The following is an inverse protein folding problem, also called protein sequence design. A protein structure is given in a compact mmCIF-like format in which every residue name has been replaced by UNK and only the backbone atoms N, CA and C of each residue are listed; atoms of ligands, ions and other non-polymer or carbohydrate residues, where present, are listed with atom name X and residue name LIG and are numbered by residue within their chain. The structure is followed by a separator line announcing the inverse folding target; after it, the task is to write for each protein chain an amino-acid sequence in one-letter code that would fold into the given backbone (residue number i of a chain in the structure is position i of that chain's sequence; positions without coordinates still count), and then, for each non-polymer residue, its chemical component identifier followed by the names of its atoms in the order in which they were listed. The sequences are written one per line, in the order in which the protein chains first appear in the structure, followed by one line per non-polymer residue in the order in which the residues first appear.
data_IF_415963424867
#
_entry.id   IF_415963424867
#
_cell.length_a   1.000
_cell.length_b   1.000
_cell.length_c   1.000
_cell.angle_alpha   90.00
_cell.angle_beta   90.00
_cell.angle_gamma   90.00
#
_symmetry.space_group_name_H-M   'P 1'
#
loop_
_entity.id
_entity.type
_entity.pdbx_description
1 polymer ?
#
# COMPACT_ATOMS: atom_id res chain seq x y z
N UNK A 1 25.42 -20.92 -2.67
CA UNK A 1 24.31 -20.78 -2.72
C UNK A 1 23.60 -20.10 -1.88
N UNK A 2 23.58 -20.49 -0.38
CA UNK A 2 22.86 -20.26 0.82
C UNK A 2 22.53 -18.77 1.00
N UNK A 3 23.66 -17.93 0.55
CA UNK A 3 24.00 -16.47 0.83
C UNK A 3 23.76 -15.92 0.19
N UNK A 4 23.20 -16.41 -0.96
CA UNK A 4 22.83 -15.76 -2.51
C UNK A 4 21.42 -15.49 -2.59
N UNK A 5 21.03 -16.74 -2.32
CA UNK A 5 19.46 -17.21 -1.78
C UNK A 5 19.13 -16.23 -0.58
N UNK A 6 19.90 -16.11 0.26
CA UNK A 6 19.52 -14.92 1.62
C UNK A 6 19.26 -13.62 1.12
N UNK A 7 19.99 -12.96 0.47
CA UNK A 7 20.26 -11.87 -0.01
C UNK A 7 18.75 -11.84 -0.93
N UNK A 8 18.94 -12.39 -1.84
CA UNK A 8 18.07 -11.83 -2.52
C UNK A 8 16.28 -12.01 -1.86
N UNK A 9 16.09 -12.92 -0.71
CA UNK A 9 14.89 -13.03 -0.25
C UNK A 9 14.95 -11.92 0.33
N UNK A 10 15.94 -11.20 0.93
CA UNK A 10 15.77 -9.83 1.77
C UNK A 10 15.53 -8.62 0.81
N UNK A 11 16.19 -8.61 -0.28
CA UNK A 11 15.98 -7.50 -1.64
C UNK A 11 14.63 -7.59 -1.77
N UNK A 12 13.83 -8.77 -2.15
CA UNK A 12 12.36 -9.17 -1.99
C UNK A 12 11.50 -8.45 -0.66
N UNK A 13 11.82 -8.81 0.27
CA UNK A 13 11.17 -8.25 1.12
C UNK A 13 11.36 -6.26 1.52
N UNK A 14 12.26 -5.80 1.24
CA UNK A 14 12.60 -4.61 0.80
C UNK A 14 11.95 -4.04 0.12
N UNK A 15 11.87 -4.46 -0.90
CA UNK A 15 11.37 -3.81 -2.01
C UNK A 15 9.73 -3.73 -1.54
N UNK A 16 9.22 -5.29 -1.44
CA UNK A 16 7.52 -4.87 -0.76
C UNK A 16 7.53 -3.81 0.17
N UNK A 17 8.44 -3.47 1.25
CA UNK A 17 8.01 -2.64 2.31
C UNK A 17 8.11 -1.79 1.77
N UNK A 18 9.18 -1.22 0.58
CA UNK A 18 8.87 0.02 0.00
C UNK A 18 7.52 0.33 -0.58
N UNK A 19 7.17 -0.72 -1.43
CA UNK A 19 6.44 -0.41 -2.17
C UNK A 19 4.82 -0.36 -1.11
N UNK A 20 4.73 -0.66 0.29
CA UNK A 20 4.18 -0.43 1.44
C UNK A 20 4.23 1.11 1.66
N UNK A 21 5.43 1.60 1.83
CA UNK A 21 6.07 2.50 2.44
C UNK A 21 5.27 3.61 1.01
N UNK A 22 5.55 3.37 0.22
CA UNK A 22 5.10 4.46 -1.21
C UNK A 22 3.52 4.63 -1.20
N UNK A 23 2.83 3.93 -1.13
CA UNK A 23 1.25 3.19 -0.74
C UNK A 23 0.73 4.26 0.46
N UNK A 24 1.46 3.80 1.64
CA UNK A 24 0.85 4.48 2.73
C UNK A 24 1.52 6.16 3.08
N UNK A 25 2.65 6.67 1.97
CA UNK A 25 3.06 8.09 1.69
C UNK A 25 1.99 8.81 0.79
N UNK A 26 1.70 8.34 -0.23
CA UNK A 26 0.63 8.64 -1.18
C UNK A 26 -0.80 8.81 -0.36
N UNK A 27 -1.18 7.41 0.31
CA UNK A 27 -3.06 7.84 0.51
C UNK A 27 -3.09 8.78 1.66
N UNK A 28 -1.54 8.97 2.54
CA UNK A 28 -1.29 9.96 3.71
C UNK A 28 -1.78 11.37 3.09
N UNK A 29 -0.79 11.55 1.92
CA UNK A 29 -1.05 12.52 1.38
C UNK A 29 -2.36 13.34 0.99
N UNK A 30 -3.49 11.85 0.34
CA UNK A 30 -4.80 12.33 -0.09
C UNK A 30 -5.97 12.65 0.93
N UNK A 31 -5.65 11.64 1.79
CA UNK A 31 -6.25 12.15 3.23
C UNK A 31 -6.01 13.26 3.77
N UNK A 32 -4.50 13.51 4.30
CA UNK A 32 -4.50 15.11 4.52
C UNK A 32 -4.52 16.55 3.83
N UNK A 33 -4.70 16.26 2.46
CA UNK A 33 -5.74 17.45 1.19
C UNK A 33 -6.86 16.73 1.43
N UNK A 34 -7.63 16.17 2.20
CA UNK A 34 -9.27 16.37 2.22
C UNK A 34 -8.97 16.57 3.27
N UNK A 35 -8.33 16.43 4.52
CA UNK A 35 -8.67 16.96 6.12
C UNK A 35 -8.09 18.28 6.36
N UNK A 36 -7.53 19.52 5.08
CA UNK A 36 -7.30 20.73 4.91
C UNK A 36 -8.34 21.05 4.44
N UNK A 37 -8.88 20.33 3.14
CA UNK A 37 -9.67 21.47 2.39
C UNK A 37 -10.85 21.59 2.25
N UNK A 38 -11.49 20.23 3.27
CA UNK A 38 -13.09 20.27 3.08
C UNK A 38 -13.90 20.67 3.87
N UNK A 39 -13.32 21.46 4.58
CA UNK A 39 -14.08 22.58 5.26
C UNK A 39 -14.38 24.29 3.97
N UNK A 40 -13.18 24.04 2.87
CA UNK A 40 -13.27 25.52 2.11
C UNK A 40 -14.48 25.22 1.50
N UNK A 41 -15.04 26.18 1.48
CA UNK A 41 -16.40 26.88 0.65
C UNK A 41 -16.42 27.71 -0.78
N UNK A 42 -16.56 27.28 -1.82
CA UNK A 42 -16.57 28.70 -3.32
C UNK A 42 -17.82 28.47 -3.51
N UNK A 43 -18.56 29.75 -3.64
CA UNK A 43 -20.08 30.02 -4.14
C UNK A 43 -21.12 28.73 -3.32
N UNK A 44 -21.14 28.83 -1.95
CA UNK A 44 -21.40 27.99 -1.08
C UNK A 44 -21.70 26.43 -1.41
N UNK A 45 -20.43 25.63 -1.95
CA UNK A 45 -20.44 24.86 -2.18
C UNK A 45 -19.17 23.92 -1.99
N UNK A 46 -18.91 23.09 -1.73
CA UNK A 46 -17.52 22.99 -0.92
C UNK A 46 -16.12 21.55 -2.22
N UNK A 47 -15.12 21.76 -2.24
CA UNK A 47 -14.19 20.76 -3.32
C UNK A 47 -14.97 18.83 -3.47
N UNK A 48 -15.12 18.42 -2.17
CA UNK A 48 -15.83 17.29 -2.17
C UNK A 48 -17.18 16.95 -2.22
N UNK A 49 -17.57 15.77 -2.46
CA UNK A 49 -18.55 14.82 -2.15
C UNK A 49 -19.19 15.44 -1.06
N UNK A 50 -21.07 15.65 -1.11
CA UNK A 50 -21.38 15.93 0.08
C UNK A 50 -20.99 15.08 1.25
N UNK A 51 -21.26 13.68 0.78
CA UNK A 51 -21.01 12.71 1.96
C UNK A 51 -19.79 11.90 1.32
N UNK A 52 -18.96 12.44 1.57
CA UNK A 52 -17.58 11.87 1.43
C UNK A 52 -17.16 10.36 1.89
N UNK A 53 -17.07 9.34 1.09
CA UNK A 53 -16.93 8.23 2.17
C UNK A 53 -15.31 7.80 2.40
N UNK A 54 -14.64 7.68 3.23
CA UNK A 54 -13.49 7.49 3.72
C UNK A 54 -13.09 6.16 4.58
N UNK A 55 -13.74 5.35 4.00
CA UNK A 55 -13.62 3.96 4.52
C UNK A 55 -12.59 3.47 3.37
N UNK A 56 -12.51 3.58 2.12
CA UNK A 56 -11.59 2.80 1.23
C UNK A 56 -9.58 3.32 1.77
N UNK A 57 -10.29 5.20 1.77
CA UNK A 57 -8.50 5.40 1.71
C UNK A 57 -7.99 4.91 3.46
N UNK A 58 -8.97 5.52 4.56
CA UNK A 58 -8.56 4.56 5.35
C UNK A 58 -8.26 3.13 6.01
N UNK A 59 -8.91 2.24 5.21
CA UNK A 59 -8.38 0.92 4.83
C UNK A 59 -6.98 0.57 4.23
N UNK A 60 -6.67 1.39 3.15
CA UNK A 60 -5.75 1.32 2.36
C UNK A 60 -4.29 1.73 3.44
N UNK A 61 -4.94 2.96 4.49
CA UNK A 61 -3.60 3.48 5.40
C UNK A 61 -3.53 2.38 6.33
N UNK A 62 -4.19 1.94 6.62
CA UNK A 62 -4.46 1.10 7.92
C UNK A 62 -3.14 -0.27 7.23
N UNK A 63 -3.97 -0.83 6.04
CA UNK A 63 -3.31 -2.05 5.69
C UNK A 63 -1.56 -1.48 5.26
N UNK A 64 -1.48 -0.75 4.62
CA UNK A 64 0.02 -0.36 4.28
C UNK A 64 0.55 0.39 5.66
N UNK A 65 0.04 1.03 6.41
CA UNK A 65 0.79 1.15 7.75
C UNK A 65 1.41 0.04 8.27
N UNK A 66 0.08 -1.15 8.61
CA UNK A 66 0.96 -2.73 9.42
C UNK A 66 2.02 -3.16 8.49
N UNK A 67 1.81 -2.85 7.11
CA UNK A 67 2.55 -3.98 6.26
C UNK A 67 4.26 -3.35 6.08
N UNK A 68 3.95 -2.24 6.86
CA UNK A 68 5.26 -1.34 6.76
C UNK A 68 6.19 -1.82 7.91
N UNK A 69 5.23 -1.85 9.63
CA UNK A 69 5.46 -1.98 10.72
C UNK A 69 6.29 -3.40 10.39
N UNK A 70 5.50 -4.44 10.02
CA UNK A 70 5.90 -5.40 9.94
C UNK A 70 7.08 -5.68 9.18
N UNK A 71 7.06 -4.96 7.70
CA UNK A 71 8.15 -5.07 7.31
C UNK A 71 9.43 -5.05 8.09
N UNK A 72 9.72 -3.66 8.48
CA UNK A 72 10.73 -2.97 8.97
C UNK A 72 10.71 -4.01 10.22
N UNK A 73 10.31 -4.49 11.14
CA UNK A 73 10.34 -5.47 11.97
C UNK A 73 11.42 -6.81 11.81
N UNK A 74 10.88 -6.91 10.34
CA UNK A 74 11.22 -8.32 9.90
C UNK A 74 12.69 -7.93 9.43
N UNK A 75 13.19 -6.71 8.67
CA UNK A 75 14.49 -6.33 8.75
C UNK A 75 15.25 -6.34 10.05
N UNK A 76 14.75 -5.47 11.27
CA UNK A 76 15.51 -5.50 11.89
C UNK A 76 15.70 -6.87 12.56
N UNK A 77 14.98 -7.84 12.81
CA UNK A 77 14.76 -9.18 12.92
C UNK A 77 16.12 -9.51 12.42
N UNK A 78 16.04 -9.36 10.91
CA UNK A 78 17.14 -10.26 10.24
C UNK A 78 18.61 -9.67 10.21
N UNK A 79 18.37 -8.17 10.35
CA UNK A 79 20.18 -7.39 10.63
C UNK A 79 20.50 -8.07 11.98
N UNK A 80 19.77 -8.37 13.20
CA UNK A 80 20.06 -9.00 14.46
C UNK A 80 20.51 -10.47 14.20
N UNK A 81 19.39 -11.10 13.68
CA UNK A 81 19.92 -12.63 13.09
C UNK A 81 21.28 -13.05 12.64
N UNK A 82 21.38 -12.16 11.68
CA UNK A 82 22.62 -12.38 11.03
C UNK A 82 23.74 -11.85 11.77
N UNK A 83 23.59 -11.01 13.22
CA UNK A 83 24.52 -10.78 13.88
C UNK A 83 24.93 -12.02 15.09
N UNK A 84 23.61 -12.97 15.47
CA UNK A 84 22.87 -13.75 16.54
C UNK A 84 23.33 -15.31 15.70
N UNK A 85 23.25 -15.81 14.48
CA UNK A 85 23.31 -17.26 14.21
C UNK A 85 23.80 -17.81 12.63
N UNK A 86 24.98 -18.61 12.69
CA UNK A 86 25.44 -19.36 12.01
C UNK A 86 23.94 -21.38 11.87
N UNK A 87 22.66 -20.81 12.68
CA UNK A 87 21.31 -21.64 13.13
C UNK A 87 20.41 -21.10 12.49
N UNK A 88 20.17 -21.40 11.31
CA UNK A 88 18.57 -21.06 11.05
C UNK A 88 18.19 -22.34 11.47
N UNK A 89 17.16 -22.11 12.46
CA UNK A 89 16.11 -23.67 12.59
C UNK A 89 15.11 -23.41 12.02
N UNK A 90 14.40 -25.01 11.09
CA UNK A 90 13.75 -24.82 10.36
C UNK A 90 12.19 -24.31 10.69
N UNK A 91 11.73 -24.28 11.79
CA UNK A 91 10.87 -23.55 12.35
C UNK A 91 10.63 -22.21 12.14
N UNK A 92 12.31 -20.94 12.32
CA UNK A 92 11.74 -19.95 11.71
C UNK A 92 11.41 -19.68 10.11
N UNK A 93 12.09 -20.87 9.43
CA UNK A 93 11.22 -20.62 7.79
C UNK A 93 9.81 -21.05 7.34
N UNK A 94 9.35 -21.98 8.14
CA UNK A 94 8.54 -22.18 8.04
C UNK A 94 7.46 -20.82 8.34
N UNK A 95 7.41 -20.23 9.67
CA UNK A 95 6.56 -19.15 10.81
C UNK A 95 6.95 -17.85 9.94
N UNK A 96 8.14 -17.93 8.90
CA UNK A 96 8.24 -16.69 8.28
C UNK A 96 7.22 -16.71 6.78
N UNK A 97 7.63 -17.77 6.35
CA UNK A 97 6.41 -18.40 4.71
C UNK A 97 4.79 -18.42 5.34
N UNK A 98 4.64 -18.70 6.27
CA UNK A 98 2.92 -18.57 6.74
C UNK A 98 2.75 -16.94 6.99
N UNK A 99 3.20 -16.42 7.48
CA UNK A 99 3.51 -14.75 7.11
C UNK A 99 3.36 -14.00 5.95
N UNK A 100 4.13 -14.97 5.28
CA UNK A 100 4.24 -13.96 3.83
C UNK A 100 2.74 -14.61 2.89
N UNK A 101 2.57 -15.47 2.81
CA UNK A 101 1.34 -16.61 2.30
C UNK A 101 -0.03 -15.30 3.38
N UNK A 102 0.26 -15.04 4.30
CA UNK A 102 -1.30 -14.41 4.66
C UNK A 102 -1.12 -12.43 4.15
N UNK A 103 0.11 -12.42 3.76
CA UNK A 103 0.53 -11.21 3.12
C UNK A 103 -0.30 -11.22 1.53
N UNK A 104 0.13 -12.25 1.45
CA UNK A 104 -0.06 -12.03 -0.32
C UNK A 104 -1.44 -11.51 -0.71
N UNK A 105 -2.76 -12.86 0.64
CA UNK A 105 -3.93 -12.77 0.95
C UNK A 105 -5.01 -11.41 1.33
N UNK A 106 -3.55 -10.90 2.25
CA UNK A 106 -4.29 -9.38 3.14
C UNK A 106 -4.55 -8.11 1.75
N UNK A 107 -3.41 -8.59 0.99
CA UNK A 107 -2.97 -7.57 0.19
C UNK A 107 -4.27 -7.49 -1.53
N UNK A 108 -4.36 -9.16 -1.80
CA UNK A 108 -5.39 -9.24 -2.66
C UNK A 108 -6.82 -9.01 -2.23
N UNK A 109 -6.76 -8.90 -1.07
CA UNK A 109 -8.37 -8.37 -0.42
C UNK A 109 -8.31 -7.17 -0.46
N UNK A 110 -7.07 -6.34 -0.03
CA UNK A 110 -7.10 -4.95 -0.11
C UNK A 110 -7.20 -4.22 -1.49
N UNK A 111 -6.59 -4.61 -2.66
CA UNK A 111 -6.35 -4.29 -3.97
C UNK A 111 -8.21 -4.13 -4.49
N UNK A 112 -8.50 -5.58 -4.03
CA UNK A 112 -9.89 -5.97 -4.57
C UNK A 112 -10.79 -4.60 -4.15
N UNK A 113 -11.27 -4.49 -2.64
CA UNK A 113 -11.55 -3.67 -1.28
C UNK A 113 -11.37 -2.20 -2.17
N UNK A 114 -10.22 -1.81 -2.35
CA UNK A 114 -10.02 -0.90 -2.43
C UNK A 114 -10.73 -0.48 -3.95
N UNK A 115 -10.65 -1.06 -4.98
CA UNK A 115 -11.33 -0.98 -6.31
C UNK A 115 -12.53 -1.46 -6.08
N UNK A 116 -13.08 -1.94 -5.14
CA UNK A 116 -14.70 -2.16 -5.55
C UNK A 116 -15.18 -0.62 -4.80
N UNK A 117 -14.50 -0.10 -3.39
CA UNK A 117 -14.67 1.09 -2.96
C UNK A 117 -14.37 2.25 -3.99
N UNK A 118 -14.71 2.90 -5.12
CA UNK A 118 -14.26 3.45 -6.09
C UNK A 118 -15.95 3.91 -6.61
N UNK A 119 -16.88 4.38 -5.78
CA UNK A 119 -17.64 4.79 -5.83
C UNK A 119 -18.33 5.87 -6.77
N UNK A 120 -17.22 6.82 -6.61
CA UNK A 120 -17.34 8.30 -7.14
C UNK A 120 -18.08 9.50 -5.98
N UNK A 121 -18.20 8.43 -4.74
CA UNK A 121 -18.41 9.38 -3.50
C UNK A 121 -17.08 9.70 -2.32
N UNK A 122 -16.20 8.45 -2.51
CA UNK A 122 -14.78 8.12 -2.39
C UNK A 122 -14.25 9.59 -2.54
N UNK A 123 -12.74 9.50 -2.09
CA UNK A 123 -11.43 10.41 -2.37
C UNK A 123 -11.32 10.36 -3.60
N UNK A 124 -10.89 9.29 -4.36
CA UNK A 124 -10.07 8.95 -5.69
C UNK A 124 -11.27 8.58 -6.50
N UNK A 125 -12.23 7.66 -6.30
CA UNK A 125 -13.55 7.71 -7.35
C UNK A 125 -14.04 9.51 -7.44
N UNK A 126 -14.19 10.02 -6.21
CA UNK A 126 -14.78 11.67 -6.27
C UNK A 126 -13.32 12.36 -7.20
N UNK A 127 -12.06 11.79 -6.73
CA UNK A 127 -11.62 13.06 -7.97
C UNK A 127 -11.33 12.84 -8.98
N UNK A 128 -11.32 10.98 -9.30
CA UNK A 128 -11.76 10.97 -11.08
C UNK A 128 -12.57 11.52 -11.89
N UNK A 129 -13.32 11.76 -11.39
CA UNK A 129 -14.84 11.69 -11.50
C UNK A 129 -15.30 13.01 -12.83
N UNK A 130 -16.01 13.54 -14.13
CA UNK A 130 -16.14 14.59 -14.60
C UNK A 130 -16.45 15.81 -13.69
N UNK A 131 -17.37 15.17 -12.54
CA UNK A 131 -18.16 16.50 -11.69
C UNK A 131 -16.70 17.22 -11.09
N UNK A 132 -16.15 16.50 -10.75
CA UNK A 132 -14.76 17.06 -9.87
C UNK A 132 -13.65 18.27 -10.65
N UNK A 133 -13.86 17.44 -12.05
CA UNK A 133 -13.11 18.31 -13.56
C UNK A 133 -13.54 19.21 -13.71
N UNK A 134 -15.14 19.27 -13.58
CA UNK A 134 -15.84 20.77 -14.10
C UNK A 134 -16.10 21.75 -12.49
N UNK A 135 -15.60 21.33 -11.28
CA UNK A 135 -15.36 22.37 -10.03
C UNK A 135 -14.23 22.81 -10.55
N UNK A 136 -12.77 22.20 -10.56
CA UNK A 136 -11.44 22.12 -10.32
C UNK A 136 -10.83 23.80 -10.52
N UNK A 137 -12.13 24.65 -11.71
CA UNK A 137 -11.26 25.91 -11.62
C UNK A 137 -11.92 26.87 -10.67
N UNK A 138 -13.17 26.76 -10.20
CA UNK A 138 -13.73 27.30 -8.77
C UNK A 138 -12.74 26.90 -7.84
N UNK A 139 -12.05 25.60 -7.43
CA UNK A 139 -11.01 25.10 -5.90
C UNK A 139 -9.56 25.80 -7.11
N UNK A 140 -9.28 26.58 -8.26
CA UNK A 140 -7.56 26.63 -8.34
C UNK A 140 -6.98 27.25 -7.13
N UNK A 141 -5.76 26.85 -6.66
CA UNK A 141 -5.10 26.84 -5.89
C UNK A 141 -5.74 26.35 -4.20
N UNK A 142 -6.77 25.71 -4.36
CA UNK A 142 -6.70 24.27 -3.07
C UNK A 142 -7.02 23.21 -3.17
N UNK A 143 -6.82 22.14 -4.74
CA UNK A 143 -6.96 21.51 -4.75
C UNK A 143 -6.61 20.84 -6.09
N UNK A 144 -5.60 20.11 -6.26
CA UNK A 144 -5.68 19.27 -7.65
C UNK A 144 -6.31 18.01 -8.12
N UNK A 145 -7.55 18.29 -8.19
CA UNK A 145 -8.24 16.46 -8.81
C UNK A 145 -7.46 15.38 -9.19
N UNK A 146 -6.73 15.95 -10.13
CA UNK A 146 -5.86 15.00 -11.36
C UNK A 146 -4.79 14.09 -10.58
N UNK A 147 -4.48 15.13 -9.79
CA UNK A 147 -3.14 14.41 -8.92
C UNK A 147 -3.62 13.66 -7.77
N UNK A 148 -4.81 13.49 -7.31
CA UNK A 148 -5.70 13.13 -6.19
C UNK A 148 -5.88 11.88 -7.04
N UNK A 149 -6.33 11.72 -8.23
CA UNK A 149 -6.94 10.83 -8.89
C UNK A 149 -5.34 9.81 -10.00
N UNK A 150 -4.56 10.79 -9.97
CA UNK A 150 -3.40 9.73 -9.88
C UNK A 150 -2.61 9.19 -8.77
N UNK A 151 -2.43 9.70 -7.75
CA UNK A 151 -2.49 8.87 -6.53
C UNK A 151 -2.95 8.26 -6.24
N UNK A 152 -4.42 7.92 -6.41
CA UNK A 152 -5.36 7.00 -5.74
C UNK A 152 -4.99 5.48 -6.96
N UNK A 153 -5.03 6.11 -8.70
CA UNK A 153 -4.24 4.94 -9.35
C UNK A 153 -3.54 3.91 -9.46
N UNK A 154 -2.05 4.91 -8.95
CA UNK A 154 -1.12 4.73 -8.54
C UNK A 154 -0.78 3.49 -7.06
N UNK A 155 -1.73 3.83 -6.28
CA UNK A 155 -2.41 3.17 -5.22
C UNK A 155 -2.69 1.78 -5.61
N UNK A 156 -3.93 1.71 -6.45
CA UNK A 156 -4.39 0.75 -6.88
C UNK A 156 -3.36 -0.23 -7.75
N UNK A 157 -2.17 0.48 -8.47
CA UNK A 157 -1.45 -0.39 -8.94
C UNK A 157 -0.22 -1.12 -8.19
N UNK A 158 0.25 -0.19 -7.24
CA UNK A 158 1.29 -0.45 -5.76
C UNK A 158 0.12 -1.92 -5.02
N UNK A 159 -0.98 -1.60 -4.70
CA UNK A 159 -1.72 -2.74 -4.29
C UNK A 159 -1.66 -4.21 -5.16
N UNK A 160 -1.44 -4.40 -6.27
CA UNK A 160 -1.46 -5.33 -7.19
C UNK A 160 0.30 -5.73 -6.92
N UNK A 161 1.09 -5.07 -6.86
CA UNK A 161 2.56 -4.84 -7.17
C UNK A 161 2.66 -5.52 -5.96
N UNK A 162 2.70 -5.19 -4.50
CA UNK A 162 3.10 -5.47 -3.61
C UNK A 162 2.51 -7.08 -3.06
N UNK A 163 1.45 -7.87 -3.25
CA UNK A 163 1.38 -9.39 -3.40
C UNK A 163 2.24 -10.41 -4.97
N UNK A 164 2.46 -9.42 -6.05
CA UNK A 164 3.57 -9.86 -6.78
C UNK A 164 4.59 -10.14 -6.25
N UNK A 165 5.56 -9.00 -5.59
CA UNK A 165 6.95 -9.48 -5.52
C UNK A 165 6.88 -10.34 -4.07
N UNK A 166 6.14 -10.31 -3.30
CA UNK A 166 5.89 -11.67 -2.34
C UNK A 166 5.85 -12.98 -3.12
N UNK A 167 5.00 -13.26 -4.02
CA UNK A 167 4.49 -14.44 -4.84
C UNK A 167 6.06 -14.67 -5.46
N UNK A 168 7.05 -13.71 -6.29
CA UNK A 168 8.25 -13.74 -6.61
C UNK A 168 9.09 -14.96 -5.53
N UNK A 169 9.00 -14.06 -4.18
CA UNK A 169 9.68 -14.49 -2.91
C UNK A 169 9.48 -15.93 -2.69
N UNK A 170 8.08 -15.98 -2.04
CA UNK A 170 8.11 -17.89 -2.36
C UNK A 170 7.87 -18.93 -3.34
N UNK A 171 8.11 -17.93 -4.98
CA UNK A 171 8.94 -19.27 -5.75
C UNK A 171 10.25 -19.46 -5.41
N UNK A 172 11.23 -18.44 -5.60
CA UNK A 172 12.40 -18.38 -5.35
C UNK A 172 12.62 -19.69 -3.82
N UNK A 173 12.22 -19.68 -2.70
CA UNK A 173 12.33 -20.72 -1.84
C UNK A 173 11.63 -21.66 -2.07
N UNK A 174 10.31 -21.89 -2.81
CA UNK A 174 10.11 -23.53 -3.65
C UNK A 174 10.85 -23.76 -3.92
N UNK A 175 11.69 -23.41 -5.13
CA UNK A 175 12.64 -23.75 -6.30
C UNK A 175 13.71 -24.28 -5.55
N UNK A 176 14.27 -23.48 -4.17
CA UNK A 176 15.47 -23.63 -3.51
C UNK A 176 15.19 -25.32 -2.72
N UNK A 177 13.95 -25.03 -2.38
CA UNK A 177 13.22 -26.88 -1.30
C UNK A 177 13.43 -27.62 -1.88
N UNK A 178 13.05 -27.58 -3.06
CA UNK A 178 12.79 -28.92 -4.19
C UNK A 178 14.38 -29.15 -4.15
N UNK A 179 15.56 -28.87 -4.27
CA UNK A 179 16.59 -28.68 -4.49
C UNK A 179 17.32 -28.62 -3.52
#
# INVERSE_FOLDING_TARGET
LKTKIRILRLISRLLGTVLAGATLYLESRTIYTYATTHTIKRNNRGPWAKQTSLWPSVMLLAASGISVIIGLLTMVAYTRSIRAANNINFYETIITNTIEMAHILSWVVVAVLYRTGRTGHDLWGWACSPLARKIEPSFEGVVDFATVCRRGTTNWALGLANPAVTIFNLCIWLVVFQR
#
